data_IF_931479279412
#
_entry.id   IF_931479279412
#
_cell.length_a   1.000
_cell.length_b   1.000
_cell.length_c   1.000
_cell.angle_alpha   90.00
_cell.angle_beta   90.00
_cell.angle_gamma   90.00
#
_symmetry.space_group_name_H-M   'P 1'
#
loop_
_entity.id
_entity.type
_entity.pdbx_description
1 polymer ?
#
# COMPACT_ATOMS: atom_id res chain seq x y z
N UNK A 1 -16.45 5.53 -16.64
CA UNK A 1 -15.32 4.72 -16.10
C UNK A 1 -15.19 3.51 -16.42
N UNK A 2 -14.85 2.77 -17.21
CA UNK A 2 -14.25 1.22 -17.38
C UNK A 2 -14.53 0.80 -15.87
N UNK A 3 -14.76 -0.27 -16.04
CA UNK A 3 -14.24 -1.19 -15.06
C UNK A 3 -13.30 -1.98 -15.35
N UNK A 4 -12.32 -1.45 -14.19
CA UNK A 4 -10.53 -2.02 -14.75
C UNK A 4 -10.74 -3.80 -14.18
N UNK A 5 -10.79 -4.64 -14.97
CA UNK A 5 -11.01 -5.93 -14.74
C UNK A 5 -9.61 -6.43 -14.74
N UNK A 6 -9.10 -7.09 -13.33
CA UNK A 6 -7.80 -7.80 -12.85
C UNK A 6 -8.14 -9.88 -13.05
N UNK A 7 -8.05 -9.86 -14.50
CA UNK A 7 -8.17 -11.08 -15.02
C UNK A 7 -6.47 -11.58 -14.35
N UNK A 8 -6.45 -13.01 -13.85
CA UNK A 8 -5.22 -13.39 -13.23
C UNK A 8 -4.66 -13.03 -12.27
N UNK A 9 -4.71 -11.84 -11.44
CA UNK A 9 -3.95 -11.53 -10.21
C UNK A 9 -5.30 -11.90 -9.32
N UNK A 10 -4.27 -12.58 -8.29
CA UNK A 10 -4.78 -12.61 -7.01
C UNK A 10 -5.77 -12.54 -6.07
N UNK A 11 -7.04 -12.89 -6.03
CA UNK A 11 -8.15 -12.29 -5.31
C UNK A 11 -7.67 -11.03 -4.20
N UNK A 12 -7.20 -11.36 -3.65
CA UNK A 12 -6.45 -10.46 -2.14
C UNK A 12 -5.47 -9.24 -3.11
N UNK A 13 -4.83 -9.63 -4.03
CA UNK A 13 -4.30 -8.31 -4.84
C UNK A 13 -5.48 -7.41 -5.59
N UNK A 14 -6.30 -8.01 -6.63
CA UNK A 14 -7.44 -7.30 -6.96
C UNK A 14 -8.31 -6.49 -5.78
N UNK A 15 -8.50 -6.76 -5.03
CA UNK A 15 -8.95 -6.20 -4.32
C UNK A 15 -8.79 -5.07 -3.59
N UNK A 16 -7.03 -5.20 -2.98
CA UNK A 16 -6.54 -4.06 -2.83
C UNK A 16 -6.25 -2.73 -4.14
N UNK A 17 -6.15 -3.30 -5.31
CA UNK A 17 -6.02 -2.50 -6.36
C UNK A 17 -7.26 -1.75 -6.56
N UNK A 18 -8.65 -2.06 -6.27
CA UNK A 18 -9.87 -1.74 -6.36
C UNK A 18 -9.91 -0.85 -5.33
N UNK A 19 -9.37 -1.09 -3.94
CA UNK A 19 -9.49 0.27 -2.98
C UNK A 19 -8.73 0.79 -3.03
N UNK A 20 -7.41 0.96 -4.04
CA UNK A 20 -6.06 1.98 -4.15
C UNK A 20 -6.75 2.60 -5.01
N UNK A 21 -7.88 2.71 -6.45
CA UNK A 21 -7.87 3.00 -7.67
C UNK A 21 -7.07 2.62 -8.21
N UNK A 22 -6.50 1.50 -8.20
CA UNK A 22 -5.12 1.29 -9.02
C UNK A 22 -4.11 2.14 -9.03
N UNK A 23 -3.65 3.04 -7.94
CA UNK A 23 -2.36 3.98 -7.33
C UNK A 23 -1.70 3.48 -6.37
N UNK A 24 -0.55 3.10 -6.59
CA UNK A 24 0.68 2.96 -5.41
C UNK A 24 0.78 3.92 -4.50
N UNK A 25 0.23 3.63 -3.04
CA UNK A 25 0.20 4.80 -1.81
C UNK A 25 1.53 4.80 -1.66
N UNK A 26 2.69 4.55 -2.20
CA UNK A 26 4.19 5.02 -1.99
C UNK A 26 4.44 6.00 -2.97
N UNK A 27 4.48 5.34 -4.11
CA UNK A 27 5.00 6.35 -5.34
C UNK A 27 4.16 7.31 -5.77
N UNK A 28 2.52 7.06 -5.81
CA UNK A 28 1.48 7.56 -6.08
C UNK A 28 0.69 7.47 -7.91
N UNK A 29 2.22 6.85 -8.26
CA UNK A 29 2.09 5.87 -9.73
C UNK A 29 0.98 4.94 -10.27
N UNK A 30 0.28 4.78 -11.16
CA UNK A 30 -0.63 3.86 -11.38
C UNK A 30 -0.05 2.00 -11.73
N UNK A 31 -0.93 1.41 -11.02
CA UNK A 31 -0.10 -0.39 -11.15
C UNK A 31 -0.56 -0.57 -12.51
N UNK A 32 0.40 -1.49 -13.63
CA UNK A 32 0.44 -1.57 -14.75
C UNK A 32 0.23 -3.22 -14.80
N UNK A 33 -0.33 -3.58 -15.69
CA UNK A 33 -0.26 -5.67 -15.69
C UNK A 33 0.96 -6.00 -15.79
N UNK A 34 1.86 -5.28 -16.45
CA UNK A 34 3.67 -5.96 -16.24
C UNK A 34 4.35 -5.27 -14.96
N UNK A 35 3.11 -4.77 -13.91
CA UNK A 35 4.05 -4.44 -12.51
C UNK A 35 4.48 -6.07 -11.28
N UNK A 36 5.24 -6.07 -10.80
CA UNK A 36 5.59 -7.14 -9.95
C UNK A 36 4.82 -6.10 -8.63
N UNK A 37 3.36 -6.55 -8.40
CA UNK A 37 2.46 -6.33 -7.37
C UNK A 37 2.85 -6.97 -5.95
N UNK A 38 3.07 -6.29 -4.85
CA UNK A 38 3.37 -7.25 -3.61
C UNK A 38 2.56 -6.51 -2.33
N UNK A 39 1.73 -7.46 -1.93
CA UNK A 39 1.09 -6.81 -0.75
C UNK A 39 1.90 -6.95 0.78
N UNK A 40 1.82 -5.52 1.39
CA UNK A 40 2.06 -5.35 2.22
C UNK A 40 1.36 -5.08 3.27
N UNK A 41 2.11 -4.91 4.80
CA UNK A 41 0.91 -4.34 6.08
C UNK A 41 1.31 -2.68 6.03
N UNK A 42 0.40 -1.86 5.94
CA UNK A 42 0.24 -0.54 6.49
C UNK A 42 1.34 0.10 7.67
N UNK A 43 0.54 -1.07 8.68
CA UNK A 43 1.56 -0.70 10.34
C UNK A 43 2.45 -2.37 10.00
N UNK A 44 3.58 -2.20 9.89
CA UNK A 44 4.50 -3.38 10.23
C UNK A 44 3.99 -4.14 11.15
N UNK A 45 3.76 -5.57 11.29
CA UNK A 45 3.65 -6.81 12.36
C UNK A 45 5.13 -6.80 13.13
N UNK A 46 5.89 -6.03 13.47
CA UNK A 46 6.58 -5.79 14.20
C UNK A 46 6.42 -4.34 14.94
N UNK A 47 5.62 -3.57 14.68
CA UNK A 47 5.08 -2.39 15.19
C UNK A 47 3.55 -2.28 15.80
N UNK A 48 3.24 -3.84 15.52
CA UNK A 48 1.53 -4.00 16.26
C UNK A 48 0.49 -4.13 15.18
N UNK A 49 1.10 -4.30 13.93
CA UNK A 49 0.00 -4.50 12.73
C UNK A 49 -0.98 -5.53 12.57
N UNK A 50 -1.82 -5.67 12.39
CA UNK A 50 -2.71 -7.06 12.12
C UNK A 50 -2.74 -7.17 10.69
N UNK A 51 -2.70 -8.63 10.80
CA UNK A 51 -2.78 -9.11 9.55
C UNK A 51 -4.28 -9.07 9.24
N UNK A 52 -5.25 -8.19 8.80
CA UNK A 52 -6.44 -7.50 8.59
C UNK A 52 -6.37 -6.86 7.32
N UNK A 53 -7.58 -7.17 6.66
CA UNK A 53 -7.72 -6.15 5.04
C UNK A 53 -7.56 -4.72 5.29
N UNK A 54 -8.23 -4.08 6.01
CA UNK A 54 -7.66 -2.39 6.38
C UNK A 54 -6.24 -2.81 6.77
N UNK A 55 -5.14 -3.27 7.07
CA UNK A 55 -4.07 -2.89 7.33
C UNK A 55 -2.99 -3.50 6.04
N UNK A 56 -3.84 -4.27 4.96
CA UNK A 56 -3.22 -4.71 3.91
C UNK A 56 -3.19 -3.40 2.95
N UNK A 57 -1.93 -3.45 1.98
CA UNK A 57 -1.81 -2.62 0.80
C UNK A 57 -1.06 -3.74 -0.10
N UNK A 58 -1.86 -3.20 -1.61
CA UNK A 58 -0.40 -3.14 -2.76
C UNK A 58 0.21 -2.29 -3.16
N UNK A 59 1.37 -2.44 -3.44
CA UNK A 59 2.77 -1.74 -3.43
C UNK A 59 3.47 -2.55 -4.71
N UNK A 60 3.74 -1.73 -5.71
CA UNK A 60 4.89 -1.63 -6.29
C UNK A 60 6.31 -2.72 -5.51
N UNK A 61 6.65 -3.43 -6.43
CA UNK A 61 8.32 -4.77 -5.77
C UNK A 61 9.20 -3.50 -5.00
N UNK A 62 9.74 -2.37 -5.71
CA UNK A 62 10.48 -1.83 -5.54
C UNK A 62 10.08 -0.98 -4.38
N UNK A 63 8.75 -0.06 -4.22
CA UNK A 63 8.16 0.63 -2.94
C UNK A 63 8.20 -0.34 -1.88
N UNK A 64 6.98 -1.89 -2.15
CA UNK A 64 7.72 -2.65 -1.05
C UNK A 64 9.30 -2.02 -0.06
N UNK A 65 10.44 -2.66 -0.97
CA UNK A 65 11.52 -2.65 -0.74
C UNK A 65 12.22 -1.28 0.06
N UNK A 66 11.48 -0.26 -0.33
CA UNK A 66 11.96 0.99 0.44
C UNK A 66 11.21 1.40 1.64
N UNK A 67 9.71 0.69 1.76
CA UNK A 67 9.34 0.68 2.65
C UNK A 67 9.60 0.06 4.01
N UNK A 68 9.96 -1.22 3.85
CA UNK A 68 10.73 -2.15 4.78
C UNK A 68 12.03 -1.71 5.12
N UNK A 69 12.39 -1.12 4.69
CA UNK A 69 13.92 -0.30 4.97
C UNK A 69 13.26 0.90 5.58
N UNK A 70 12.34 1.65 5.80
CA UNK A 70 11.95 2.38 6.33
C UNK A 70 10.67 2.35 7.87
N UNK A 71 11.05 1.10 7.72
CA UNK A 71 9.69 0.48 8.89
C UNK A 71 9.87 0.67 10.25
N UNK A 72 11.45 0.53 10.67
CA UNK A 72 11.56 0.87 11.57
C UNK A 72 12.13 2.85 12.19
N UNK A 73 11.93 3.29 10.89
CA UNK A 73 12.48 4.99 10.93
C UNK A 73 11.04 5.45 11.56
N UNK A 74 9.73 5.03 11.08
CA UNK A 74 8.41 5.75 11.73
C UNK A 74 8.45 5.51 12.71
N UNK A 75 7.73 5.97 13.38
CA UNK A 75 6.36 5.73 14.76
C UNK A 75 5.01 6.08 13.85
N UNK A 76 4.40 4.43 14.08
CA UNK A 76 3.47 4.38 13.16
C UNK A 76 2.61 4.79 14.02
N UNK A 77 2.98 5.30 14.74
CA UNK A 77 1.01 5.67 15.94
C UNK A 77 1.12 7.00 16.49
N UNK A 78 2.44 7.98 16.08
CA UNK A 78 2.54 9.16 16.44
C UNK A 78 2.50 9.95 15.39
N UNK A 79 2.67 9.69 14.05
CA UNK A 79 3.21 10.59 12.73
C UNK A 79 2.39 11.39 11.67
N UNK A 80 0.97 11.28 12.66
CA UNK A 80 -0.05 12.20 11.79
C UNK A 80 -0.54 11.27 10.63
N UNK A 81 -0.64 10.17 10.46
CA UNK A 81 -1.47 9.36 9.22
C UNK A 81 -2.72 9.87 8.67
N UNK A 82 -2.87 10.41 7.37
CA UNK A 82 -4.17 10.43 7.46
C UNK A 82 -4.76 9.06 6.33
N UNK A 83 -6.01 8.84 6.84
CA UNK A 83 -7.08 7.72 5.96
C UNK A 83 -7.53 8.62 5.06
N UNK A 84 -6.90 8.59 3.32
CA UNK A 84 -8.13 9.23 2.54
C UNK A 84 -8.37 8.13 1.67
N UNK A 85 -9.82 7.84 1.61
CA UNK A 85 -10.73 7.55 0.73
C UNK A 85 -10.16 5.62 1.02
N UNK A 86 -10.10 5.14 2.52
CA UNK A 86 -9.36 4.04 2.97
C UNK A 86 -7.78 3.45 2.55
N UNK A 87 -6.82 4.23 2.07
CA UNK A 87 -5.38 4.49 1.19
C UNK A 87 -5.08 5.14 2.43
N UNK A 88 -3.66 5.04 3.35
CA UNK A 88 -3.03 5.32 3.67
C UNK A 88 -2.40 6.21 3.26
N UNK A 89 -2.39 7.70 3.69
CA UNK A 89 -1.08 8.16 2.80
C UNK A 89 -0.13 8.61 3.86
N UNK A 90 1.03 8.30 3.82
CA UNK A 90 2.19 8.56 4.61
C UNK A 90 2.52 9.78 3.95
N UNK A 91 3.05 10.86 4.97
CA UNK A 91 3.23 12.08 4.59
C UNK A 91 4.85 11.89 4.46
N UNK A 92 5.37 11.59 3.46
CA UNK A 92 7.12 11.52 2.95
C UNK A 92 7.36 13.02 3.62
N UNK A 93 8.19 12.65 4.81
CA UNK A 93 8.71 14.03 5.58
C UNK A 93 9.00 14.47 4.43
N UNK A 94 8.37 15.94 5.06
CA UNK A 94 8.64 17.41 4.31
C UNK A 94 10.33 18.15 4.51
N UNK A 95 10.96 17.83 3.03
CA UNK A 95 12.38 18.40 3.55
C UNK A 95 12.70 19.54 4.48
#
# INVERSE_FOLDING_TARGET
MSKVQYTGTPTRVAKLLKKQKGICPQCKQHFTPDDLIEVDHIIPKSKGGKDEFNNLQALHRHCHDVKSKNDYLYDWLDNGYEWKDDVLTVPMTRD
#
